data_IF_970666809112
#
_entry.id   IF_970666809112
#
_cell.length_a   1.000
_cell.length_b   1.000
_cell.length_c   1.000
_cell.angle_alpha   90.00
_cell.angle_beta   90.00
_cell.angle_gamma   90.00
#
_symmetry.space_group_name_H-M   'P 1'
#
loop_
_entity.id
_entity.type
_entity.pdbx_description
1 polymer ?
#
# COMPACT_ATOMS: atom_id res chain seq x y z
N UNK A 1 14.79 -8.27 -9.60
CA UNK A 1 15.92 -8.54 -7.98
C UNK A 1 16.57 -7.77 -7.79
N UNK A 2 16.27 -6.94 -6.69
CA UNK A 2 17.41 -5.66 -5.80
C UNK A 2 17.06 -5.78 -4.73
N UNK A 3 18.27 -5.82 -4.02
CA UNK A 3 18.76 -5.56 -2.83
C UNK A 3 18.97 -4.55 -2.24
N UNK A 4 18.40 -4.12 -1.21
CA UNK A 4 18.87 -2.76 -0.32
C UNK A 4 18.69 -3.08 1.16
N UNK A 5 19.69 -2.86 1.73
CA UNK A 5 20.12 -3.05 3.29
C UNK A 5 20.13 -1.37 4.08
N UNK A 6 19.28 -1.74 5.20
CA UNK A 6 19.53 -1.30 6.66
C UNK A 6 18.72 -0.67 7.58
N UNK A 7 18.75 -1.26 8.99
CA UNK A 7 17.49 -1.20 9.57
C UNK A 7 17.60 -0.34 10.40
N UNK A 8 16.15 -0.28 11.25
CA UNK A 8 15.71 1.08 12.36
C UNK A 8 15.05 0.24 13.41
N UNK A 9 15.23 1.19 14.35
CA UNK A 9 15.34 0.41 15.82
C UNK A 9 13.73 -0.14 16.51
N UNK A 10 13.51 -1.16 16.96
CA UNK A 10 12.50 -1.70 17.93
C UNK A 10 12.26 -0.75 19.04
N UNK A 11 11.75 0.07 19.39
CA UNK A 11 11.10 -0.13 20.99
C UNK A 11 9.93 -0.47 21.16
N UNK A 12 10.28 -1.72 21.50
CA UNK A 12 8.72 -2.49 22.05
C UNK A 12 8.27 -1.95 23.82
N UNK A 13 7.29 -0.90 23.71
CA UNK A 13 6.79 -0.66 24.82
C UNK A 13 5.76 -1.73 25.31
N UNK A 14 6.29 -2.66 26.14
CA UNK A 14 5.97 -4.11 27.18
C UNK A 14 5.11 -3.44 28.31
N UNK A 15 4.02 -2.51 28.37
CA UNK A 15 2.75 -2.69 29.60
C UNK A 15 2.63 -3.72 30.26
N UNK A 16 2.95 -4.29 31.51
CA UNK A 16 1.81 -5.73 32.08
C UNK A 16 0.56 -5.22 32.24
N UNK A 17 -0.01 -5.82 31.58
CA UNK A 17 -1.63 -5.81 31.95
C UNK A 17 -2.14 -7.16 32.26
N UNK A 18 -2.91 -7.66 33.30
CA UNK A 18 -3.60 -8.71 33.66
C UNK A 18 -4.52 -8.91 32.74
N UNK A 19 -3.91 -10.54 32.08
CA UNK A 19 -4.86 -11.51 31.37
C UNK A 19 -6.48 -11.52 32.07
N UNK A 20 -7.60 -10.86 31.01
CA UNK A 20 -8.53 -10.44 30.78
C UNK A 20 -8.60 -11.55 29.54
N UNK A 21 -9.07 -12.49 29.46
CA UNK A 21 -9.57 -13.59 28.03
C UNK A 21 -10.53 -12.37 26.90
N UNK A 22 -10.09 -11.08 26.71
CA UNK A 22 -10.64 -10.72 25.31
C UNK A 22 -9.75 -11.07 24.54
N UNK A 23 -10.42 -11.05 22.93
CA UNK A 23 -9.51 -11.12 22.04
C UNK A 23 -8.71 -10.14 21.59
N UNK A 24 -6.94 -10.28 22.15
CA UNK A 24 -5.78 -9.80 21.62
C UNK A 24 -5.87 -8.42 20.30
N UNK A 25 -6.66 -7.46 20.25
CA UNK A 25 -6.22 -6.96 19.24
C UNK A 25 -4.94 -5.90 18.90
N UNK A 26 -4.09 -6.52 18.16
CA UNK A 26 -3.15 -5.29 17.99
C UNK A 26 -3.27 -4.28 16.72
N UNK A 27 -2.94 -3.04 17.41
CA UNK A 27 -3.29 -1.70 16.03
C UNK A 27 -1.62 -1.66 15.98
N UNK A 28 -1.11 -1.37 14.94
CA UNK A 28 -0.06 -1.03 14.63
C UNK A 28 0.26 0.08 12.88
N UNK A 29 1.20 1.13 13.21
CA UNK A 29 1.24 1.75 11.66
C UNK A 29 2.69 1.99 11.77
N UNK A 30 3.21 2.45 10.27
CA UNK A 30 4.46 2.36 10.29
C UNK A 30 4.59 2.71 8.42
N UNK A 31 5.39 3.30 8.32
CA UNK A 31 6.13 3.81 6.88
C UNK A 31 6.37 2.34 5.89
N UNK A 32 5.96 2.27 4.67
CA UNK A 32 6.06 1.33 3.50
C UNK A 32 6.26 1.94 2.27
N UNK A 33 7.19 1.06 2.06
CA UNK A 33 7.81 2.04 0.69
C UNK A 33 8.22 0.86 -0.09
N UNK A 34 7.66 1.16 -1.86
CA UNK A 34 7.38 -0.03 -2.93
C UNK A 34 7.71 0.33 -4.38
N UNK A 35 7.61 0.04 -5.10
CA UNK A 35 7.57 0.30 -6.78
C UNK A 35 6.18 -0.45 -6.93
N UNK A 36 5.67 0.89 -8.19
CA UNK A 36 4.39 0.34 -9.00
C UNK A 36 5.03 -0.28 -10.60
N UNK A 37 4.82 -1.19 -11.25
CA UNK A 37 5.00 -1.46 -12.53
C UNK A 37 3.82 -1.78 -13.58
N UNK A 38 3.63 -0.61 -14.39
CA UNK A 38 2.70 -0.40 -15.32
C UNK A 38 2.81 -1.65 -16.32
N UNK A 39 2.27 -2.92 -16.27
CA UNK A 39 2.27 -3.83 -17.18
C UNK A 39 1.50 -4.02 -18.69
N UNK A 40 0.23 -3.73 -18.53
CA UNK A 40 -0.63 -3.42 -19.48
C UNK A 40 -1.36 -1.87 -19.19
N UNK A 41 -1.68 -1.12 -20.10
CA UNK A 41 -2.72 -0.15 -20.07
C UNK A 41 -3.65 -0.27 -21.41
N UNK A 42 -4.46 1.03 -21.33
CA UNK A 42 -5.47 1.70 -22.59
C UNK A 42 -5.36 2.97 -22.08
N UNK A 43 -4.62 3.18 -21.48
CA UNK A 43 -4.55 4.79 -21.19
C UNK A 43 -2.81 5.61 -21.08
N UNK A 44 -3.15 6.74 -21.88
CA UNK A 44 -1.92 7.40 -22.25
C UNK A 44 -0.89 8.17 -20.86
N UNK A 45 -1.73 7.77 -20.11
CA UNK A 45 -1.08 8.47 -18.64
C UNK A 45 -0.52 6.86 -17.97
N UNK A 46 -0.50 5.95 -18.05
CA UNK A 46 0.26 4.65 -17.70
C UNK A 46 0.75 4.36 -18.93
N UNK A 47 1.92 4.64 -18.89
CA UNK A 47 2.66 4.00 -20.36
C UNK A 47 2.89 2.30 -19.41
N UNK A 48 2.57 1.89 -20.53
CA UNK A 48 3.24 -0.22 -20.38
C UNK A 48 4.77 0.37 -19.87
N UNK A 49 5.25 -0.53 -19.53
CA UNK A 49 6.49 -0.74 -18.39
C UNK A 49 7.07 0.29 -17.96
N UNK A 50 5.78 1.69 -17.62
CA UNK A 50 6.39 2.64 -16.62
C UNK A 50 6.11 2.23 -15.24
N UNK A 51 7.33 2.87 -14.48
CA UNK A 51 7.08 2.64 -12.95
C UNK A 51 6.68 3.68 -11.99
N UNK A 52 6.66 3.56 -10.94
CA UNK A 52 6.33 4.77 -9.92
C UNK A 52 7.01 4.45 -8.72
N UNK A 53 7.75 5.54 -8.40
CA UNK A 53 8.03 4.79 -6.76
C UNK A 53 6.70 5.52 -5.66
N UNK A 54 6.60 4.02 -4.75
CA UNK A 54 4.98 4.52 -4.06
C UNK A 54 5.52 4.65 -2.44
N UNK A 55 5.30 4.98 -1.97
CA UNK A 55 5.42 5.81 -0.04
C UNK A 55 4.14 5.71 0.47
N UNK A 56 3.59 5.09 1.53
CA UNK A 56 2.57 4.85 2.35
C UNK A 56 2.78 4.57 3.70
N UNK A 57 1.52 5.37 4.35
CA UNK A 57 1.54 5.20 5.90
C UNK A 57 0.48 4.11 6.32
N UNK A 58 1.07 2.61 6.30
CA UNK A 58 -0.09 1.91 6.77
C UNK A 58 -0.56 1.70 8.02
N UNK A 59 -1.75 1.55 7.76
CA UNK A 59 -2.37 1.61 9.42
C UNK A 59 -3.01 -0.07 9.54
N UNK A 60 -2.45 -1.06 10.06
CA UNK A 60 -3.23 -2.27 10.53
C UNK A 60 -4.32 -2.39 12.19
N UNK A 61 -5.17 -3.34 11.45
CA UNK A 61 -5.54 -3.92 13.09
C UNK A 61 -5.30 -5.53 12.62
N UNK A 62 -4.35 -5.99 13.51
CA UNK A 62 -4.79 -7.83 13.57
C UNK A 62 -5.71 -8.12 15.02
N UNK A 63 -6.77 -9.39 14.49
CA UNK A 63 -7.53 -10.03 15.15
C UNK A 63 -7.47 -10.87 15.67
N UNK A 64 -8.14 -11.78 16.45
CA UNK A 64 -8.58 -13.40 16.33
C UNK A 64 -9.21 -14.10 14.65
N UNK A 65 -9.70 -12.68 14.00
CA UNK A 65 -11.10 -12.87 12.81
C UNK A 65 -10.19 -12.44 11.38
N UNK A 66 -8.96 -12.39 11.68
CA UNK A 66 -7.71 -11.96 10.75
C UNK A 66 -7.09 -10.17 11.21
N UNK A 67 -6.82 -9.95 9.59
CA UNK A 67 -5.88 -8.60 9.88
C UNK A 67 -6.56 -7.93 8.65
N UNK A 68 -6.68 -5.89 9.16
CA UNK A 68 -7.74 -5.17 8.52
C UNK A 68 -6.20 -3.94 8.48
N UNK A 69 -6.16 -3.58 7.11
CA UNK A 69 -5.34 -2.52 6.85
C UNK A 69 -5.56 -1.64 5.95
N UNK A 70 -4.99 0.03 6.03
CA UNK A 70 -5.46 0.91 5.60
C UNK A 70 -4.41 1.42 5.36
N UNK A 71 -3.92 2.30 3.68
CA UNK A 71 -2.63 2.93 3.40
C UNK A 71 -3.06 4.01 2.41
N UNK A 72 -2.76 5.17 3.23
CA UNK A 72 -2.48 6.42 2.27
C UNK A 72 -1.25 6.40 2.04
N UNK A 73 -1.83 6.63 0.39
CA UNK A 73 -0.46 6.43 -0.59
C UNK A 73 0.27 7.57 -1.70
N UNK A 74 1.47 7.53 -2.03
CA UNK A 74 1.63 8.37 -3.03
C UNK A 74 2.39 7.92 -3.61
N UNK A 75 2.27 7.71 -5.28
CA UNK A 75 3.28 7.09 -6.12
C UNK A 75 3.36 8.13 -6.87
N UNK A 76 5.11 8.04 -7.57
CA UNK A 76 5.40 9.53 -8.15
C UNK A 76 6.49 8.55 -9.35
N UNK A 77 5.95 9.30 -10.28
CA UNK A 77 6.41 8.91 -11.23
C UNK A 77 7.43 9.86 -11.79
N UNK A 78 7.74 11.43 -11.26
CA UNK A 78 9.08 12.31 -11.65
C UNK A 78 8.68 13.16 -10.24
N UNK A 79 9.47 14.21 -10.51
CA UNK A 79 9.00 15.34 -9.78
C UNK A 79 7.93 16.32 -9.36
N UNK A 80 7.06 16.26 -10.74
CA UNK A 80 5.92 16.97 -10.67
C UNK A 80 4.94 16.13 -10.99
N UNK A 81 4.58 14.49 -11.44
CA UNK A 81 3.98 13.84 -11.71
C UNK A 81 3.77 12.61 -10.30
N UNK A 82 2.32 12.97 -9.69
CA UNK A 82 2.32 12.29 -8.33
C UNK A 82 1.01 11.81 -8.87
N UNK A 83 0.96 10.36 -8.15
CA UNK A 83 -1.02 9.77 -7.81
C UNK A 83 -1.27 9.58 -6.73
N UNK A 84 -2.27 10.24 -6.26
CA UNK A 84 -2.21 9.95 -4.55
C UNK A 84 -3.54 8.64 -4.85
N UNK A 85 -3.43 7.66 -3.20
CA UNK A 85 -4.13 6.43 -3.51
C UNK A 85 -4.42 6.49 -2.01
N UNK A 86 -5.99 5.76 -1.67
CA UNK A 86 -5.73 5.17 -0.66
C UNK A 86 -6.11 3.54 -0.80
N UNK A 87 -5.24 3.00 -0.39
CA UNK A 87 -5.86 0.97 0.15
C UNK A 87 -6.04 0.38 0.93
N UNK A 88 -7.10 -0.42 1.06
CA UNK A 88 -8.18 -0.78 1.77
C UNK A 88 -7.84 -2.72 1.57
N UNK A 89 -7.55 -3.42 2.50
CA UNK A 89 -7.45 -5.01 2.57
C UNK A 89 -7.46 -5.58 3.69
N UNK A 90 -8.37 -6.60 3.81
CA UNK A 90 -8.92 -7.54 4.61
C UNK A 90 -7.47 -8.84 4.11
N UNK A 91 -6.87 -9.42 5.04
CA UNK A 91 -6.13 -10.61 4.38
C UNK A 91 -5.30 -10.45 3.30
N UNK A 92 -5.22 -11.31 1.76
CA UNK A 92 -4.74 -11.05 0.87
C UNK A 92 -5.49 -10.63 -0.48
N UNK A 93 -7.13 -10.05 -0.17
CA UNK A 93 -6.99 -8.90 -0.99
C UNK A 93 -7.34 -7.67 -0.80
N UNK A 94 -7.74 -6.50 -1.51
CA UNK A 94 -8.38 -5.28 -1.35
C UNK A 94 -8.19 -4.71 -2.28
N UNK A 95 -8.87 -3.07 -2.08
CA UNK A 95 -9.25 -2.17 -3.07
C UNK A 95 -7.91 -0.97 -2.73
N UNK A 96 -8.35 -0.60 -3.64
CA UNK A 96 -6.74 0.74 -3.60
C UNK A 96 -8.01 1.98 -4.66
N UNK A 97 -8.47 2.67 -3.67
CA UNK A 97 -9.14 4.21 -4.43
C UNK A 97 -7.57 5.17 -5.03
N UNK A 98 -8.02 5.49 -6.04
CA UNK A 98 -6.91 6.66 -6.90
C UNK A 98 -8.11 7.94 -6.39
N UNK A 99 -7.50 8.76 -5.58
CA UNK A 99 -8.14 10.17 -5.16
C UNK A 99 -7.62 11.41 -5.97
N UNK A 100 -6.67 11.46 -6.71
CA UNK A 100 -6.13 12.62 -7.60
C UNK A 100 -4.78 12.61 -7.93
N UNK A 101 -4.33 13.57 -8.50
CA UNK A 101 -2.37 13.67 -8.66
C UNK A 101 -2.19 15.06 -8.64
N UNK A 102 -1.16 15.06 -9.03
CA UNK A 102 -0.24 16.12 -9.77
C UNK A 102 0.16 15.54 -11.84
N UNK A 103 0.80 16.75 -12.30
CA UNK A 103 0.90 16.48 -13.37
C UNK A 103 0.03 15.98 -14.55
N UNK A 104 1.00 14.77 -14.70
CA UNK A 104 0.42 14.15 -15.84
C UNK A 104 -1.57 13.27 -15.31
N UNK A 105 -1.03 13.26 -13.89
CA UNK A 105 -2.22 12.42 -13.03
C UNK A 105 -2.98 13.34 -12.76
N UNK A 106 -3.06 14.86 -12.88
CA UNK A 106 -4.49 15.71 -12.46
C UNK A 106 -5.22 15.24 -12.81
N UNK A 107 -6.54 15.10 -12.05
CA UNK A 107 -7.80 14.91 -12.55
C UNK A 107 -8.26 13.37 -12.49
N UNK A 108 -7.12 12.57 -12.17
CA UNK A 108 -7.18 10.72 -12.54
C UNK A 108 -8.10 10.73 -10.60
N UNK A 109 -9.24 9.52 -11.26
CA UNK A 109 -9.86 9.05 -10.24
C UNK A 109 -10.05 8.02 -10.37
N UNK A 110 -10.48 7.17 -9.71
CA UNK A 110 -10.71 5.29 -10.11
C UNK A 110 -10.59 4.95 -8.44
N UNK A 111 -10.66 3.38 -9.10
CA UNK A 111 -10.49 1.94 -8.20
C UNK A 111 -9.46 1.07 -8.39
N UNK A 112 -9.26 0.41 -8.12
CA UNK A 112 -8.15 -1.37 -8.44
C UNK A 112 -8.63 -1.81 -7.10
N UNK A 113 -8.91 -2.93 -7.85
CA UNK A 113 -8.78 -4.31 -7.14
C UNK A 113 -7.88 -4.97 -7.32
N UNK A 114 -7.24 -5.35 -6.02
CA UNK A 114 -5.43 -5.95 -5.94
C UNK A 114 -5.56 -7.32 -5.14
N UNK A 115 -4.87 -7.82 -5.21
CA UNK A 115 -4.28 -9.12 -4.77
C UNK A 115 -2.74 -9.44 -4.00
N UNK A 116 -2.66 -9.94 -3.18
CA UNK A 116 -1.11 -9.55 -2.35
C UNK A 116 -0.70 -10.96 -2.27
N UNK A 117 0.58 -11.58 -2.43
CA UNK A 117 1.53 -12.54 -2.08
C UNK A 117 2.66 -11.85 -0.90
N UNK A 118 3.18 -12.55 0.11
CA UNK A 118 4.19 -12.36 1.28
C UNK A 118 4.94 -12.76 0.50
N UNK A 119 6.05 -12.68 0.17
CA UNK A 119 7.26 -13.57 -0.54
C UNK A 119 8.38 -13.39 1.30
N UNK A 120 8.48 -12.35 1.85
CA UNK A 120 8.72 -12.39 3.20
C UNK A 120 7.44 -12.31 4.44
N UNK A 121 7.91 -11.75 5.44
CA UNK A 121 7.39 -11.08 6.21
C UNK A 121 7.55 -9.84 5.91
N UNK A 122 8.50 -9.05 5.21
CA UNK A 122 8.74 -7.34 5.04
C UNK A 122 8.73 -7.41 3.75
N UNK A 123 8.57 -8.21 2.87
CA UNK A 123 8.05 -8.00 1.11
C UNK A 123 7.00 -8.67 0.92
N UNK A 124 6.03 -8.02 0.29
CA UNK A 124 4.79 -8.29 -0.71
C UNK A 124 4.95 -7.82 -2.28
N UNK A 125 4.15 -8.37 -3.02
CA UNK A 125 3.92 -8.34 -3.82
C UNK A 125 2.59 -8.31 -4.31
N UNK A 126 2.20 -7.04 -5.01
CA UNK A 126 0.62 -7.16 -4.93
C UNK A 126 0.29 -6.94 -7.03
N UNK A 127 -0.75 -7.59 -7.19
CA UNK A 127 -1.13 -7.36 -8.83
C UNK A 127 -2.84 -6.76 -8.58
N UNK A 128 -2.33 -5.67 -9.27
CA UNK A 128 -3.88 -4.72 -9.32
C UNK A 128 -4.48 -4.48 -10.73
N UNK A 129 -5.95 -4.67 -10.87
CA UNK A 129 -6.58 -3.74 -12.11
C UNK A 129 -7.37 -2.57 -11.52
N UNK A 130 -6.77 -1.77 -12.50
CA UNK A 130 -7.35 -0.48 -12.56
C UNK A 130 -8.71 0.00 -13.25
N UNK A 131 -9.57 0.88 -12.90
CA UNK A 131 -10.49 1.53 -13.84
C UNK A 131 -10.64 2.68 -13.09
N UNK A 132 -10.47 3.78 -14.02
CA UNK A 132 -9.96 4.57 -13.91
C UNK A 132 -10.79 6.05 -15.08
N UNK A 133 -10.79 7.23 -14.37
CA UNK A 133 -11.16 7.94 -15.50
C UNK A 133 -10.71 9.61 -15.00
N UNK A 134 -10.87 10.78 -16.18
CA UNK A 134 -9.90 11.88 -15.73
C UNK A 134 -11.40 13.30 -15.90
#
# INVERSE_FOLDING_TARGET
MVELLKPWHRLCWISPIRTNKRALSLSFAGPAEGAIVITQTSGAQFATDGHMEMTCVVQGRASATGMSMEAPCTASASMHDALYLVSKRSGSTGRTELVGGTGMYRGIVGACDYEVSSVSPEVVVGTATCAWQR
#
